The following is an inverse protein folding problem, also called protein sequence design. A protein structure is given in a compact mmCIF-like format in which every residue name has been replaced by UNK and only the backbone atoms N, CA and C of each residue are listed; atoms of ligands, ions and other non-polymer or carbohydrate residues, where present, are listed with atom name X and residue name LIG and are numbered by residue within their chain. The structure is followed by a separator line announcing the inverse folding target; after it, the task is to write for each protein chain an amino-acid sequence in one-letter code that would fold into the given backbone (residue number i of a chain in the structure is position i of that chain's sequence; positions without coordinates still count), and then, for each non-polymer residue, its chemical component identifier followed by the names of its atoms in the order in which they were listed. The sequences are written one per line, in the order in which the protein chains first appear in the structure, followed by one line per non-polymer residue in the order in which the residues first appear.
data_IF_344398318217
#
_entry.id   IF_344398318217
#
_cell.length_a   1.000
_cell.length_b   1.000
_cell.length_c   1.000
_cell.angle_alpha   90.00
_cell.angle_beta   90.00
_cell.angle_gamma   90.00
#
_symmetry.space_group_name_H-M   'P 1'
#
loop_
_entity.id
_entity.type
_entity.pdbx_description
1 polymer ?
#
# COMPACT_ATOMS: atom_id res chain seq x y z
N UNK A 1 7.55 26.42 -21.56
CA UNK A 1 7.28 25.87 -19.97
C UNK A 1 7.13 24.57 -19.69
N UNK A 2 6.79 23.72 -21.08
CA UNK A 2 6.61 22.17 -20.32
C UNK A 2 7.67 21.46 -20.68
N UNK A 3 9.38 21.86 -21.28
CA UNK A 3 10.28 21.09 -21.11
C UNK A 3 10.95 21.33 -19.71
N UNK A 4 10.71 22.38 -19.32
CA UNK A 4 11.24 23.00 -17.74
C UNK A 4 10.98 21.69 -16.69
N UNK A 5 9.47 21.67 -16.42
CA UNK A 5 8.71 20.29 -15.99
C UNK A 5 9.25 19.19 -16.05
N UNK A 6 9.91 18.61 -17.32
CA UNK A 6 10.20 17.53 -16.99
C UNK A 6 11.27 17.24 -16.87
N UNK A 7 12.49 18.11 -16.53
CA UNK A 7 13.66 17.97 -15.66
C UNK A 7 13.54 17.83 -14.29
N UNK A 8 12.74 18.50 -13.88
CA UNK A 8 12.48 18.50 -12.16
C UNK A 8 12.05 17.57 -11.96
N UNK A 9 11.10 16.62 -12.87
CA UNK A 9 10.33 15.69 -12.12
C UNK A 9 11.32 14.38 -11.81
N UNK A 10 12.21 14.02 -12.45
CA UNK A 10 13.14 12.63 -12.19
C UNK A 10 14.49 12.86 -10.96
N UNK A 11 14.55 14.34 -10.72
CA UNK A 11 15.50 15.05 -9.74
C UNK A 11 14.93 14.89 -8.49
N UNK A 12 13.67 15.48 -8.31
CA UNK A 12 12.46 15.34 -7.10
C UNK A 12 12.10 14.22 -6.69
N UNK A 13 11.99 12.98 -7.83
CA UNK A 13 11.75 12.06 -7.14
C UNK A 13 12.90 11.15 -6.89
N UNK A 14 14.11 11.01 -7.69
CA UNK A 14 15.31 10.56 -6.89
C UNK A 14 15.92 10.98 -5.39
N UNK A 15 15.35 12.24 -5.53
CA UNK A 15 15.71 12.94 -4.15
C UNK A 15 14.66 11.92 -2.91
N UNK A 16 13.55 12.00 -3.47
CA UNK A 16 12.26 11.17 -2.63
C UNK A 16 12.68 9.82 -2.05
N UNK A 17 12.94 9.41 -3.54
CA UNK A 17 13.39 7.78 -3.62
C UNK A 17 14.46 8.01 -2.02
N UNK A 18 15.86 8.61 -1.95
CA UNK A 18 16.98 8.75 -1.16
C UNK A 18 16.29 8.97 0.01
N UNK A 19 15.42 9.78 0.23
CA UNK A 19 15.09 10.10 1.81
C UNK A 19 13.96 9.38 2.40
N UNK A 20 13.28 8.45 1.47
CA UNK A 20 12.39 7.30 1.49
C UNK A 20 13.18 6.05 2.52
N UNK A 21 14.60 5.57 1.56
CA UNK A 21 15.47 4.86 1.87
C UNK A 21 16.11 5.08 3.39
N UNK A 22 16.57 6.57 3.47
CA UNK A 22 16.94 6.75 4.75
C UNK A 22 16.28 6.56 6.06
N UNK A 23 14.84 6.75 5.90
CA UNK A 23 13.74 6.39 6.58
C UNK A 23 13.75 5.06 6.72
N UNK A 24 13.27 4.70 6.27
CA UNK A 24 13.22 2.80 5.67
C UNK A 24 14.79 2.22 7.18
N UNK A 25 15.25 2.82 6.75
CA UNK A 25 16.96 2.13 7.52
C UNK A 25 16.89 2.63 8.77
N UNK A 26 16.26 3.98 9.72
CA UNK A 26 15.88 4.64 10.39
C UNK A 26 15.20 3.46 11.57
N UNK A 27 13.82 2.99 10.64
CA UNK A 27 13.14 1.83 11.10
C UNK A 27 13.34 0.68 11.52
N UNK A 28 14.26 0.44 10.21
CA UNK A 28 15.28 -1.08 10.42
C UNK A 28 15.65 -1.46 11.98
N UNK A 29 16.68 0.00 11.99
CA UNK A 29 17.72 0.11 13.29
C UNK A 29 16.97 0.13 14.25
N UNK A 30 15.85 0.72 14.38
CA UNK A 30 14.42 0.75 15.52
C UNK A 30 13.93 -0.56 16.04
N UNK A 31 13.83 -1.43 14.88
CA UNK A 31 12.90 -2.64 15.33
C UNK A 31 14.11 -3.64 15.22
N UNK A 32 15.30 -3.61 15.32
CA UNK A 32 16.44 -4.17 15.61
C UNK A 32 17.17 -4.00 16.99
N UNK A 33 16.84 -3.12 17.12
CA UNK A 33 16.64 -2.89 18.76
C UNK A 33 16.28 -3.03 19.66
N UNK A 34 15.25 -2.53 18.95
CA UNK A 34 14.15 -3.33 20.15
C UNK A 34 13.87 -4.70 20.17
N UNK A 35 14.28 -5.49 19.23
CA UNK A 35 14.24 -7.31 19.39
C UNK A 35 15.75 -7.30 20.25
N UNK A 36 16.44 -7.25 19.82
CA UNK A 36 17.45 -7.15 21.15
C UNK A 36 17.23 -6.95 22.59
N UNK A 37 16.50 -6.54 22.59
CA UNK A 37 16.41 -6.00 23.99
C UNK A 37 14.85 -6.18 24.35
N UNK A 38 14.25 -6.64 23.73
CA UNK A 38 12.94 -7.23 24.55
C UNK A 38 13.07 -8.99 24.23
N UNK A 39 11.41 -8.98 25.28
CA UNK A 39 11.42 -10.22 26.30
C UNK A 39 11.26 -10.98 25.60
N UNK A 40 11.34 -12.66 25.46
CA UNK A 40 10.83 -13.85 24.77
C UNK A 40 9.43 -13.64 24.47
N UNK A 41 8.65 -13.35 25.47
CA UNK A 41 7.39 -13.41 24.96
C UNK A 41 7.09 -12.11 24.47
N UNK A 42 7.25 -11.15 24.42
CA UNK A 42 6.90 -10.57 23.04
C UNK A 42 7.37 -10.77 21.46
N UNK A 43 8.31 -11.89 21.24
CA UNK A 43 8.75 -12.46 20.10
C UNK A 43 7.88 -13.88 19.73
N UNK A 44 7.47 -14.76 20.91
CA UNK A 44 6.58 -15.72 21.06
C UNK A 44 5.20 -15.30 20.33
N UNK A 45 4.74 -13.61 20.14
CA UNK A 45 3.47 -13.47 19.11
C UNK A 45 4.53 -12.91 17.83
N UNK A 46 4.09 -14.21 17.15
CA UNK A 46 4.77 -14.85 15.82
C UNK A 46 4.24 -13.65 14.75
N UNK A 47 2.81 -13.33 14.87
CA UNK A 47 1.89 -12.36 14.27
C UNK A 47 2.08 -11.66 14.18
N UNK A 48 2.16 -10.56 15.20
CA UNK A 48 2.73 -8.78 15.88
C UNK A 48 4.35 -8.50 15.03
N UNK A 49 4.75 -9.92 15.37
CA UNK A 49 6.34 -9.70 14.56
C UNK A 49 6.18 -9.41 13.33
N UNK A 50 5.33 -10.69 12.68
CA UNK A 50 5.95 -10.93 11.48
C UNK A 50 4.92 -9.66 10.17
N UNK A 51 4.08 -9.03 11.46
CA UNK A 51 3.38 -7.54 10.56
C UNK A 51 4.80 -6.34 11.19
N UNK A 52 5.17 -5.97 11.98
CA UNK A 52 5.82 -5.32 12.73
C UNK A 52 7.10 -5.02 11.54
N UNK A 53 7.45 -6.63 11.26
CA UNK A 53 8.74 -7.05 9.87
C UNK A 53 8.16 -6.26 8.62
N UNK A 54 6.91 -6.55 8.10
CA UNK A 54 6.45 -6.17 6.89
C UNK A 54 6.76 -4.72 6.63
N UNK A 55 6.76 -3.87 7.78
CA UNK A 55 6.73 -2.65 7.69
C UNK A 55 7.68 -1.75 7.13
N UNK A 56 9.20 -2.99 7.73
CA UNK A 56 10.23 -2.40 7.33
C UNK A 56 11.30 -3.66 6.34
N UNK A 57 10.44 -4.54 6.14
CA UNK A 57 11.24 -5.49 5.25
C UNK A 57 11.90 -5.38 4.09
N UNK A 58 12.87 -6.01 3.48
CA UNK A 58 13.89 -5.54 2.05
C UNK A 58 12.95 -5.51 1.14
N UNK A 59 11.73 -5.85 0.71
CA UNK A 59 10.69 -6.31 -0.49
C UNK A 59 10.79 -4.66 -1.00
N UNK A 60 10.49 -4.97 -2.76
CA UNK A 60 10.43 -3.83 -3.29
C UNK A 60 9.16 -2.91 -2.98
N UNK A 61 7.87 -3.58 -2.22
CA UNK A 61 6.93 -3.05 -2.67
C UNK A 61 6.64 -2.86 -0.99
N UNK A 62 7.93 -1.58 0.09
CA UNK A 62 7.93 -1.65 1.64
C UNK A 62 7.18 -0.48 1.40
N UNK A 63 5.85 -0.24 2.91
CA UNK A 63 4.55 0.70 3.54
C UNK A 63 6.05 1.97 3.85
N UNK A 64 7.21 1.28 4.76
CA UNK A 64 8.04 2.64 4.64
C UNK A 64 9.00 3.35 3.68
N UNK A 65 9.06 2.44 2.83
CA UNK A 65 9.74 2.89 1.56
C UNK A 65 8.57 4.15 0.79
N UNK A 66 7.38 3.46 0.73
CA UNK A 66 6.81 4.39 -0.47
C UNK A 66 6.44 5.25 0.44
N UNK A 67 5.76 5.83 1.85
CA UNK A 67 5.43 6.97 2.15
C UNK A 67 5.61 8.22 1.90
N UNK A 68 6.87 8.28 1.57
CA UNK A 68 6.97 10.05 0.91
C UNK A 68 6.46 9.62 -0.61
N UNK A 69 7.16 9.05 -1.28
CA UNK A 69 6.43 9.22 -2.79
C UNK A 69 4.79 9.38 -2.78
N UNK A 70 4.26 8.12 -2.22
CA UNK A 70 2.59 8.05 -2.01
C UNK A 70 1.66 9.87 -1.51
N UNK A 71 2.66 9.85 -0.60
CA UNK A 71 2.08 11.68 -0.27
C UNK A 71 2.20 12.64 -0.93
N UNK A 72 3.13 12.51 -1.46
CA UNK A 72 3.63 13.50 -2.76
C UNK A 72 2.71 13.14 -4.08
N UNK A 73 2.35 12.07 -4.19
CA UNK A 73 1.24 12.07 -5.46
C UNK A 73 0.21 12.34 -4.88
N UNK A 74 -0.58 11.59 -3.85
CA UNK A 74 -1.35 12.87 -2.82
C UNK A 74 -1.67 14.06 -2.79
N UNK A 75 -0.62 14.67 -2.31
CA UNK A 75 -0.78 16.21 -2.63
C UNK A 75 -1.12 17.05 -3.75
N UNK A 76 -0.20 16.17 -4.80
CA UNK A 76 -0.30 17.01 -6.12
C UNK A 76 -1.54 16.13 -6.59
N UNK A 77 -2.13 15.66 -6.04
CA UNK A 77 -3.36 15.05 -6.90
C UNK A 77 -4.88 16.31 -6.36
N UNK A 78 -4.61 16.59 -5.29
CA UNK A 78 -5.26 17.46 -4.43
C UNK A 78 -5.09 19.25 -5.37
N UNK A 79 -3.35 19.26 -5.48
CA UNK A 79 -3.37 20.74 -6.52
C UNK A 79 -3.94 20.89 -7.53
N UNK A 80 -3.83 19.56 -8.46
CA UNK A 80 -4.51 19.50 -9.52
C UNK A 80 -5.76 19.24 -9.95
N UNK A 81 -6.61 18.48 -8.74
CA UNK A 81 -8.38 18.93 -9.40
C UNK A 81 -8.47 20.65 -8.53
N UNK A 82 -7.90 20.94 -7.38
CA UNK A 82 -8.07 22.42 -7.51
C UNK A 82 -8.11 23.54 -8.78
N UNK A 83 -6.82 23.06 -9.06
CA UNK A 83 -6.70 23.41 -10.37
C UNK A 83 -7.33 23.20 -11.48
N UNK A 84 -8.19 22.42 -11.85
CA UNK A 84 -8.80 22.02 -13.13
C UNK A 84 -10.58 22.72 -12.42
N UNK A 85 -10.89 22.29 -10.92
CA UNK A 85 -11.96 23.02 -10.64
C UNK A 85 -11.71 24.67 -10.87
N UNK A 86 -10.93 25.30 -10.65
CA UNK A 86 -10.91 26.89 -11.18
C UNK A 86 -11.26 27.29 -12.12
N UNK A 87 -10.79 26.32 -13.11
CA UNK A 87 -10.71 26.69 -14.55
C UNK A 87 -12.34 25.89 -15.46
N UNK A 88 -12.38 25.02 -14.66
CA UNK A 88 -13.97 24.70 -14.41
C UNK A 88 -15.51 26.07 -14.24
N UNK A 89 -15.11 26.32 -13.51
CA UNK A 89 -16.03 26.85 -12.14
C UNK A 89 -15.69 28.35 -13.58
N UNK A 90 -14.87 28.82 -13.96
CA UNK A 90 -14.85 30.22 -14.95
C UNK A 90 -16.07 30.14 -16.03
N UNK A 91 -16.07 28.64 -16.08
CA UNK A 91 -16.36 28.83 -17.35
C UNK A 91 -18.27 28.03 -18.08
N UNK A 92 -18.40 27.74 -16.67
CA UNK A 92 -19.91 26.73 -17.03
C UNK A 92 -20.45 26.58 -15.79
N UNK A 93 -21.69 26.81 -15.10
CA UNK A 93 -21.73 25.71 -14.10
C UNK A 93 -22.37 24.89 -14.32
N UNK A 94 -22.58 24.56 -15.76
CA UNK A 94 -23.23 22.86 -16.05
C UNK A 94 -22.09 22.27 -15.78
N UNK A 95 -20.72 22.22 -15.67
CA UNK A 95 -19.64 21.87 -15.82
C UNK A 95 -19.02 21.62 -14.53
N UNK A 96 -19.45 22.38 -13.90
CA UNK A 96 -18.85 21.96 -12.31
C UNK A 96 -20.26 20.88 -11.71
N UNK A 97 -21.60 20.63 -11.80
CA UNK A 97 -22.09 19.80 -11.50
C UNK A 97 -21.54 17.83 -12.24
N UNK A 98 -21.26 18.31 -13.29
CA UNK A 98 -20.37 17.38 -14.36
C UNK A 98 -19.41 16.70 -13.13
N UNK A 99 -18.05 18.19 -12.87
CA UNK A 99 -17.16 17.82 -11.84
C UNK A 99 -17.44 17.17 -10.65
N UNK A 100 -18.64 17.45 -9.89
CA UNK A 100 -18.92 16.89 -8.50
C UNK A 100 -19.41 15.63 -8.90
N UNK A 101 -20.35 15.51 -10.11
CA UNK A 101 -20.58 13.75 -9.99
C UNK A 101 -19.41 12.89 -10.51
N UNK A 102 -18.72 13.30 -11.23
CA UNK A 102 -17.28 12.74 -11.41
C UNK A 102 -16.62 12.03 -10.20
N UNK A 103 -16.71 12.79 -9.00
CA UNK A 103 -15.91 12.95 -7.42
C UNK A 103 -16.64 11.81 -6.90
N UNK A 104 -18.20 11.76 -6.79
CA UNK A 104 -18.92 11.40 -6.45
C UNK A 104 -18.92 10.02 -6.66
N UNK A 105 -18.85 9.43 -8.20
CA UNK A 105 -19.21 7.99 -8.96
C UNK A 105 -17.41 7.64 -8.50
N UNK A 106 -16.33 8.20 -8.88
CA UNK A 106 -14.63 7.47 -8.60
C UNK A 106 -14.72 7.38 -6.57
N UNK A 107 -15.40 8.25 -5.93
CA UNK A 107 -15.40 7.69 -4.32
C UNK A 107 -16.10 6.64 -4.16
N UNK A 108 -17.32 6.35 -4.72
CA UNK A 108 -18.00 5.33 -4.69
C UNK A 108 -17.58 3.96 -5.04
N UNK A 109 -16.68 3.69 -6.24
CA UNK A 109 -16.16 2.56 -6.94
C UNK A 109 -14.64 2.29 -6.27
N UNK A 110 -14.08 3.66 -5.77
CA UNK A 110 -13.08 3.18 -5.29
C UNK A 110 -13.07 3.24 -3.33
N UNK A 111 -14.13 3.48 -3.14
CA UNK A 111 -13.84 2.97 -1.70
C UNK A 111 -14.54 1.10 -1.93
N UNK A 112 -15.30 0.98 -2.60
CA UNK A 112 -15.62 -0.83 -2.51
C UNK A 112 -14.62 -1.49 -3.28
N UNK A 113 -13.77 -0.78 -4.04
CA UNK A 113 -12.08 -1.64 -4.20
C UNK A 113 -11.64 -1.53 -2.93
N UNK A 114 -11.55 -0.66 -2.17
CA UNK A 114 -10.33 -0.35 -1.16
C UNK A 114 -11.54 -1.65 -0.22
N UNK A 115 -12.25 -1.50 0.20
CA UNK A 115 -12.95 -2.50 1.11
C UNK A 115 -12.48 -3.81 0.66
N UNK A 116 -12.74 -4.43 -0.80
CA UNK A 116 -12.34 -6.05 -1.25
C UNK A 116 -10.72 -5.88 -0.70
N UNK A 117 -9.98 -5.18 -1.17
CA UNK A 117 -8.16 -5.29 -1.18
C UNK A 117 -8.17 -5.39 -0.06
N UNK A 118 -8.52 -4.82 0.73
CA UNK A 118 -8.70 -5.04 2.59
C UNK A 118 -8.75 -6.13 3.02
N UNK A 119 -10.04 -6.72 2.35
CA UNK A 119 -10.43 -7.96 2.83
C UNK A 119 -9.59 -9.41 2.49
N UNK A 120 -9.34 -8.91 1.31
CA UNK A 120 -8.04 -9.82 0.56
C UNK A 120 -6.80 -10.11 1.33
N UNK A 121 -6.35 -8.45 1.53
CA UNK A 121 -5.14 -8.44 1.83
C UNK A 121 -5.00 -9.73 3.69
N UNK A 122 -6.37 -9.34 4.41
CA UNK A 122 -6.16 -10.12 5.14
C UNK A 122 -6.23 -11.56 5.69
N UNK A 123 -6.77 -12.02 4.46
CA UNK A 123 -7.07 -13.33 3.67
C UNK A 123 -5.75 -13.80 3.45
N UNK A 124 -5.22 -13.12 2.57
CA UNK A 124 -3.57 -13.38 2.13
C UNK A 124 -2.45 -13.74 3.57
N UNK A 125 -2.88 -13.01 4.44
CA UNK A 125 -1.52 -12.22 4.73
C UNK A 125 -1.24 -14.03 5.45
N UNK A 126 -1.60 -14.33 6.60
CA UNK A 126 -1.16 -16.04 7.02
C UNK A 126 -0.33 -17.02 6.04
N UNK A 127 -1.53 -17.35 4.92
CA UNK A 127 -0.99 -18.21 3.88
C UNK A 127 0.26 -17.70 3.18
N UNK A 128 0.91 -16.59 2.92
CA UNK A 128 1.45 -15.64 2.73
C UNK A 128 3.04 -15.96 3.40
N UNK A 129 3.07 -15.66 4.83
CA UNK A 129 3.64 -15.89 5.69
C UNK A 129 4.21 -17.76 5.80
N UNK A 130 3.07 -18.18 5.70
CA UNK A 130 3.56 -19.81 5.52
C UNK A 130 4.57 -20.41 4.12
N UNK A 131 3.98 -19.59 3.13
CA UNK A 131 4.40 -19.75 1.79
C UNK A 131 5.82 -19.17 1.59
N UNK A 132 6.37 -17.93 2.24
CA UNK A 132 7.16 -17.70 2.63
C UNK A 132 8.33 -18.42 3.48
N UNK A 133 7.67 -18.86 4.70
CA UNK A 133 8.45 -19.75 5.59
C UNK A 133 8.91 -21.02 4.54
N UNK A 134 8.28 -21.76 4.15
CA UNK A 134 8.55 -22.77 3.78
C UNK A 134 9.45 -22.85 2.47
N UNK A 135 9.24 -21.52 2.08
CA UNK A 135 9.60 -21.17 0.19
C UNK A 135 11.78 -20.72 1.10
N UNK A 136 11.52 -20.27 2.18
CA UNK A 136 13.00 -19.62 2.53
C UNK A 136 13.50 -20.47 2.96
N UNK A 137 12.96 -21.72 4.06
CA UNK A 137 13.69 -22.84 4.90
C UNK A 137 14.14 -23.80 3.19
N UNK A 138 13.50 -23.84 2.16
CA UNK A 138 13.74 -24.88 0.65
C UNK A 138 14.91 -24.25 0.53
N UNK A 139 15.57 -22.91 0.48
CA UNK A 139 16.75 -22.62 0.13
C UNK A 139 17.94 -22.60 1.16
N UNK A 140 17.72 -23.37 2.03
CA UNK A 140 18.85 -23.36 3.16
C UNK A 140 19.23 -24.85 2.27
N UNK A 141 20.52 -25.32 2.50
CA UNK A 141 20.74 -26.60 1.90
C UNK A 141 21.03 -27.83 2.99
N UNK A 142 21.43 -27.40 4.17
CA UNK A 142 20.93 -28.45 5.03
C UNK A 142 19.45 -28.67 5.01
N UNK A 143 18.52 -28.10 4.96
CA UNK A 143 17.03 -28.36 5.16
C UNK A 143 16.36 -29.63 3.47
N UNK A 144 16.94 -28.48 2.51
CA UNK A 144 16.87 -29.35 1.24
C UNK A 144 17.99 -30.90 1.50
N UNK A 145 19.00 -31.24 2.23
CA UNK A 145 19.41 -32.84 2.57
C UNK A 145 18.44 -33.72 3.50
N UNK A 146 18.02 -32.33 4.56
CA UNK A 146 17.22 -33.47 5.34
C UNK A 146 15.97 -34.09 4.67
N UNK A 147 15.23 -33.12 4.12
CA UNK A 147 14.20 -33.25 3.25
C UNK A 147 14.67 -34.69 2.30
N UNK A 148 15.78 -34.67 1.49
CA UNK A 148 15.84 -35.37 0.40
C UNK A 148 16.15 -36.95 1.21
N UNK A 149 17.17 -37.08 2.59
CA UNK A 149 17.27 -37.80 2.90
C UNK A 149 16.08 -38.65 4.04
N UNK A 150 15.36 -37.68 4.06
CA UNK A 150 14.00 -38.13 5.07
C UNK A 150 12.70 -38.44 3.99
N UNK A 151 12.51 -38.49 2.85
CA UNK A 151 12.03 -38.15 1.43
C UNK A 151 10.75 -37.46 1.99
N UNK A 152 10.98 -36.32 2.62
CA UNK A 152 9.86 -35.29 2.81
C UNK A 152 9.06 -34.22 2.08
N UNK A 153 10.09 -34.47 0.13
CA UNK A 153 9.95 -33.54 -0.77
C UNK A 153 8.66 -33.14 -0.81
N UNK A 154 7.52 -34.30 -1.15
CA UNK A 154 6.24 -34.36 -1.74
C UNK A 154 5.63 -33.63 -0.73
N UNK A 155 5.77 -33.65 0.65
CA UNK A 155 5.35 -33.19 2.10
C UNK A 155 5.38 -31.72 1.59
N UNK A 156 5.99 -31.73 1.46
CA UNK A 156 6.52 -29.93 1.60
C UNK A 156 6.09 -28.99 0.60
N UNK A 157 6.21 -29.76 -0.87
CA UNK A 157 6.12 -29.42 -2.19
C UNK A 157 3.82 -29.19 -2.22
N UNK A 158 3.76 -30.24 -1.62
CA UNK A 158 2.30 -30.28 -1.82
C UNK A 158 1.27 -28.86 0.00
N UNK A 159 2.27 -29.28 0.94
CA UNK A 159 1.95 -27.93 1.45
C UNK A 159 2.03 -26.29 0.92
N UNK A 160 3.24 -26.45 0.21
CA UNK A 160 3.33 -25.33 -0.53
C UNK A 160 2.40 -24.99 -1.57
N UNK A 161 2.28 -25.69 -2.41
CA UNK A 161 1.07 -25.76 -3.36
C UNK A 161 -0.36 -25.42 -2.51
N UNK A 162 -0.62 -25.87 -1.60
CA UNK A 162 -1.75 -25.51 -0.91
C UNK A 162 -1.86 -24.23 -0.60
N UNK A 163 -1.02 -23.55 0.14
CA UNK A 163 -0.84 -22.49 0.71
C UNK A 163 -0.99 -21.55 -0.59
N UNK A 164 -0.17 -21.61 -1.59
CA UNK A 164 -0.20 -20.84 -2.62
C UNK A 164 -1.61 -20.91 -3.45
N UNK A 165 -2.40 -21.94 -3.52
CA UNK A 165 -3.98 -22.21 -4.13
C UNK A 165 -4.92 -21.20 -3.17
N UNK A 166 -4.79 -21.54 -1.66
CA UNK A 166 -5.62 -20.28 -0.96
C UNK A 166 -5.18 -18.82 -1.51
N UNK A 167 -3.69 -18.60 -1.77
CA UNK A 167 -3.54 -17.38 -2.13
C UNK A 167 -4.26 -17.13 -3.59
N UNK A 168 -4.22 -17.77 -4.47
CA UNK A 168 -4.22 -17.86 -5.83
C UNK A 168 -6.02 -17.06 -5.96
N UNK A 169 -6.36 -18.25 -5.18
CA UNK A 169 -8.18 -18.81 -4.97
C UNK A 169 -8.75 -16.52 -4.41
N UNK A 170 -7.91 -16.24 -3.33
CA UNK A 170 -8.42 -15.00 -2.47
C UNK A 170 -7.99 -13.91 -3.89
N UNK A 171 -7.15 -13.81 -4.40
CA UNK A 171 -6.80 -13.24 -5.94
C UNK A 171 -7.68 -13.55 -6.74
N UNK A 172 -7.64 -14.55 -7.30
CA UNK A 172 -8.84 -14.62 -8.34
C UNK A 172 -10.19 -13.89 -7.91
N UNK A 173 -10.40 -14.26 -6.35
CA UNK A 173 -12.26 -13.84 -6.12
C UNK A 173 -12.21 -12.38 -6.21
N UNK A 174 -11.21 -11.89 -5.50
CA UNK A 174 -10.41 -10.30 -5.50
C UNK A 174 -10.76 -9.82 -6.73
N UNK A 175 -9.96 -9.82 -7.82
CA UNK A 175 -9.83 -9.47 -9.60
C UNK A 175 -11.15 -9.75 -10.25
N UNK A 176 -12.39 -10.20 -9.90
CA UNK A 176 -13.47 -10.97 -10.31
C UNK A 176 -14.37 -9.86 -9.90
N UNK A 177 -14.58 -9.67 -8.80
CA UNK A 177 -15.12 -8.46 -7.77
C UNK A 177 -14.52 -7.05 -8.27
N UNK A 178 -13.19 -6.75 -8.31
CA UNK A 178 -12.81 -5.48 -9.20
C UNK A 178 -13.34 -5.18 -10.55
N UNK A 179 -12.82 -6.57 -11.50
CA UNK A 179 -13.33 -6.26 -12.75
C UNK A 179 -15.17 -6.07 -12.90
N UNK A 180 -16.20 -6.37 -11.81
CA UNK A 180 -17.34 -6.13 -12.06
C UNK A 180 -17.71 -5.11 -11.89
N UNK A 181 -16.79 -4.16 -10.61
CA UNK A 181 -17.14 -2.91 -10.37
C UNK A 181 -16.55 -2.37 -11.54
N UNK A 182 -15.13 -2.49 -12.18
CA UNK A 182 -14.76 -1.84 -13.28
C UNK A 182 -15.69 -1.39 -14.31
N UNK A 183 -16.52 -2.36 -14.88
CA UNK A 183 -17.48 -2.72 -15.77
C UNK A 183 -18.47 -1.58 -15.43
N UNK A 184 -19.20 -1.61 -14.73
CA UNK A 184 -19.82 -0.58 -13.82
C UNK A 184 -19.69 0.53 -14.00
N UNK A 185 -18.39 0.79 -13.50
CA UNK A 185 -17.85 2.20 -13.78
C UNK A 185 -17.44 2.50 -15.00
N UNK A 186 -17.37 2.16 -15.92
CA UNK A 186 -17.49 2.19 -16.96
C UNK A 186 -18.28 2.58 -18.00
N UNK A 187 -19.71 2.23 -17.14
CA UNK A 187 -20.97 2.39 -18.03
C UNK A 187 -21.02 4.37 -17.34
N UNK A 188 -20.93 4.15 -16.27
CA UNK A 188 -20.84 5.58 -15.54
C UNK A 188 -19.73 6.99 -16.31
N UNK A 189 -19.06 6.15 -16.40
CA UNK A 189 -18.34 7.42 -16.87
C UNK A 189 -18.62 7.35 -18.52
N UNK A 190 -19.16 6.20 -19.18
CA UNK A 190 -19.50 7.02 -20.58
C UNK A 190 -21.01 7.97 -19.95
N UNK A 191 -21.89 7.37 -19.43
CA UNK A 191 -22.60 8.32 -18.81
C UNK A 191 -22.42 9.73 -19.07
N UNK A 192 -21.58 10.14 -18.28
CA UNK A 192 -21.05 11.31 -18.00
C UNK A 192 -20.43 12.72 -19.18
N UNK A 193 -19.73 11.38 -20.15
CA UNK A 193 -19.10 11.77 -21.35
C UNK A 193 -20.24 12.30 -22.54
N UNK A 194 -21.26 11.78 -22.52
CA UNK A 194 -22.47 11.92 -22.93
C UNK A 194 -23.32 13.17 -22.30
N UNK A 195 -23.55 13.33 -21.50
CA UNK A 195 -23.86 14.75 -21.10
C UNK A 195 -23.02 15.83 -21.09
N UNK A 196 -21.58 15.89 -21.52
CA UNK A 196 -20.80 16.54 -21.63
C UNK A 196 -21.01 16.65 -22.76
N UNK A 197 -20.99 16.23 -24.00
CA UNK A 197 -20.78 16.04 -25.42
C UNK A 197 -22.19 16.77 -25.81
N UNK A 198 -23.30 16.49 -24.95
CA UNK A 198 -24.83 17.30 -25.56
C UNK A 198 -24.63 18.29 -25.24
N UNK A 199 -24.24 19.09 -24.25
CA UNK A 199 -24.00 19.88 -23.69
C UNK A 199 -23.40 21.30 -24.17
N UNK A 200 -22.22 20.93 -24.57
CA UNK A 200 -20.83 21.30 -25.47
C UNK A 200 -21.81 21.99 -27.06
N UNK A 201 -22.49 20.14 -27.55
CA UNK A 201 -23.23 20.84 -28.58
C UNK A 201 -24.16 21.47 -28.63
N UNK A 202 -25.30 21.58 -28.10
CA UNK A 202 -25.98 22.88 -27.56
C UNK A 202 -25.29 24.49 -27.22
N UNK A 203 -24.21 24.23 -26.74
CA UNK A 203 -24.18 25.47 -26.54
C UNK A 203 -23.58 26.46 -27.74
N UNK A 204 -22.54 25.13 -28.64
CA UNK A 204 -22.21 25.70 -29.94
C UNK A 204 -23.19 26.42 -30.88
N UNK A 205 -24.00 24.95 -31.08
CA UNK A 205 -25.14 25.44 -31.83
C UNK A 205 -25.88 26.54 -31.80
N UNK A 206 -25.82 27.22 -30.11
CA UNK A 206 -26.54 28.56 -29.77
C UNK A 206 -26.17 29.41 -30.32
N UNK A 207 -24.33 29.18 -30.41
CA UNK A 207 -23.62 30.46 -30.42
C UNK A 207 -22.78 30.90 -29.33
N UNK A 208 -22.80 30.02 -28.32
CA UNK A 208 -22.53 30.69 -26.70
C UNK A 208 -21.06 30.10 -26.75
N UNK A 209 -20.53 29.12 -27.49
CA UNK A 209 -19.23 28.28 -27.27
C UNK A 209 -18.54 28.48 -28.71
N UNK A 210 -17.30 28.30 -28.59
CA UNK A 210 -16.41 27.86 -30.28
C UNK A 210 -16.27 26.81 -29.79
N UNK A 211 -15.66 25.82 -31.42
CA UNK A 211 -15.30 24.65 -31.15
C UNK A 211 -14.18 24.47 -30.62
N UNK A 212 -13.52 25.41 -30.16
CA UNK A 212 -12.16 25.15 -29.64
C UNK A 212 -12.55 24.61 -27.77
N UNK A 213 -13.62 25.99 -27.85
CA UNK A 213 -14.12 25.48 -25.86
C UNK A 213 -14.40 23.70 -25.80
N UNK A 214 -14.64 22.95 -26.62
CA UNK A 214 -15.09 21.55 -27.26
C UNK A 214 -13.70 20.54 -26.69
N UNK A 215 -12.91 21.27 -27.90
CA UNK A 215 -11.69 20.30 -27.26
C UNK A 215 -10.90 20.32 -25.77
N UNK A 216 -11.25 22.06 -25.53
CA UNK A 216 -10.54 21.92 -24.44
C UNK A 216 -11.35 21.27 -22.80
N UNK A 217 -12.58 21.35 -23.15
CA UNK A 217 -13.37 20.57 -21.99
C UNK A 217 -13.59 19.35 -21.72
N UNK A 218 -13.13 18.44 -22.97
CA UNK A 218 -12.88 17.15 -23.41
C UNK A 218 -11.74 16.92 -22.81
N UNK A 219 -10.71 17.58 -23.18
CA UNK A 219 -8.92 17.42 -22.36
C UNK A 219 -9.25 17.70 -21.08
N UNK A 220 -9.68 18.74 -20.27
CA UNK A 220 -10.31 19.12 -19.08
C UNK A 220 -10.40 17.54 -18.68
N UNK A 221 -11.89 17.32 -18.85
CA UNK A 221 -12.76 15.97 -18.13
C UNK A 221 -11.29 14.64 -18.15
N UNK A 222 -10.46 14.04 -19.11
CA UNK A 222 -9.28 13.28 -19.12
C UNK A 222 -8.61 13.46 -18.00
N UNK A 223 -8.62 14.91 -18.04
CA UNK A 223 -6.69 15.25 -17.54
C UNK A 223 -7.80 14.94 -15.61
N UNK A 224 -9.19 15.74 -15.18
CA UNK A 224 -9.36 15.41 -13.89
C UNK A 224 -9.88 13.72 -13.61
N UNK A 225 -10.40 12.58 -14.52
CA UNK A 225 -10.07 11.47 -14.25
C UNK A 225 -8.75 10.97 -13.88
N UNK A 226 -7.83 11.02 -14.58
CA UNK A 226 -6.65 10.66 -14.32
C UNK A 226 -5.78 11.22 -12.78
N UNK A 227 -6.61 12.76 -12.54
CA UNK A 227 -6.35 13.33 -11.22
C UNK A 227 -6.99 12.30 -9.81
N UNK A 228 -8.43 12.62 -10.26
CA UNK A 228 -9.18 11.57 -9.55
C UNK A 228 -8.81 10.18 -9.06
N UNK A 229 -8.41 9.35 -10.10
CA UNK A 229 -7.64 7.89 -10.08
C UNK A 229 -6.29 7.96 -9.47
N UNK A 230 -5.91 8.95 -9.53
CA UNK A 230 -4.62 9.12 -8.70
C UNK A 230 -4.75 9.85 -6.95
N UNK A 231 -5.50 10.82 -7.23
CA UNK A 231 -6.68 10.98 -5.69
C UNK A 231 -6.38 9.78 -4.82
N UNK A 232 -7.82 9.10 -5.42
CA UNK A 232 -8.33 8.00 -4.59
C UNK A 232 -6.77 6.33 -4.43
N UNK A 233 -6.20 6.50 -5.46
CA UNK A 233 -5.28 5.30 -5.47
C UNK A 233 -4.39 5.57 -4.27
N UNK A 234 -3.82 7.17 -4.62
CA UNK A 234 -2.86 7.87 -3.30
C UNK A 234 -3.79 7.63 -1.87
N UNK A 235 -4.30 8.01 -1.74
CA UNK A 235 -5.29 7.84 -0.27
C UNK A 235 -5.37 6.41 0.27
N UNK A 236 -5.66 5.13 -0.71
CA UNK A 236 -5.37 4.43 -0.32
C UNK A 236 -4.61 3.33 0.06
N UNK A 237 -3.60 3.61 -0.69
CA UNK A 237 -2.22 3.21 -0.28
C UNK A 237 -1.20 3.99 1.13
N UNK A 238 -2.42 5.73 1.47
CA UNK A 238 -2.10 6.09 2.75
C UNK A 238 -2.38 5.31 3.64
N UNK A 239 -3.51 4.88 3.70
CA UNK A 239 -4.44 4.57 4.50
C UNK A 239 -3.59 3.12 4.81
N UNK A 240 -3.37 2.16 3.99
CA UNK A 240 -2.38 1.08 4.24
C UNK A 240 -1.20 1.11 4.63
N UNK A 241 -0.72 1.99 4.30
CA UNK A 241 0.80 2.64 5.05
C UNK A 241 0.66 2.62 6.66
N UNK A 242 -0.22 3.63 6.71
CA UNK A 242 -0.89 3.82 8.24
C UNK A 242 -1.26 2.52 9.10
N UNK A 243 -1.99 2.28 8.50
CA UNK A 243 -2.60 0.54 9.20
C UNK A 243 -1.08 -0.30 8.96
N UNK A 244 -0.51 -0.60 8.58
CA UNK A 244 1.22 -1.27 8.68
C UNK A 244 2.30 -0.49 10.01
N UNK A 245 1.99 1.03 9.67
CA UNK A 245 2.77 1.53 10.70
C UNK A 245 2.06 1.19 12.31
N UNK A 246 0.88 1.06 12.14
CA UNK A 246 0.13 1.24 13.65
C UNK A 246 0.54 -0.70 14.15
N UNK A 247 0.84 -0.97 13.17
CA UNK A 247 1.31 -2.95 13.70
C UNK A 247 2.55 -3.02 13.96
N UNK A 248 3.04 -1.64 13.85
CA UNK A 248 4.87 -1.52 13.48
C UNK A 248 4.70 -0.87 15.25
N UNK A 249 4.29 -0.07 15.65
CA UNK A 249 4.11 1.00 17.00
C UNK A 249 3.67 0.34 17.92
N UNK A 250 2.46 -0.74 17.61
CA UNK A 250 2.36 -1.48 18.71
C UNK A 250 2.93 -2.64 19.09
N UNK A 251 4.00 -3.49 17.97
CA UNK A 251 4.85 -4.34 18.48
C UNK A 251 6.15 -3.40 19.54
N UNK A 252 6.53 -2.14 18.88
CA UNK A 252 7.79 -1.80 19.35
C UNK A 252 7.19 -1.07 20.83
N UNK A 253 5.75 -0.83 21.62
CA UNK A 253 5.56 -0.28 22.33
C UNK A 253 5.06 -1.86 23.29
N UNK A 254 4.61 -2.81 23.17
CA UNK A 254 4.77 -3.82 23.73
C UNK A 254 6.36 -4.84 23.83
N UNK A 255 7.35 -4.37 23.31
CA UNK A 255 8.48 -4.69 23.12
C UNK A 255 9.82 -3.65 24.07
N UNK A 256 8.66 -2.35 24.57
CA UNK A 256 9.59 -1.76 25.54
C UNK A 256 8.66 -1.73 26.35
N UNK A 257 7.47 -2.20 26.61
CA UNK A 257 6.92 -2.32 27.86
C UNK A 257 7.55 -3.91 28.59
N UNK A 258 8.31 -4.52 27.74
CA UNK A 258 9.05 -6.08 28.46
C UNK A 258 10.55 -5.62 28.26
N UNK A 259 10.77 -4.60 28.35
CA UNK A 259 12.63 -4.58 28.04
C UNK A 259 13.09 -5.00 29.28
N UNK A 260 14.05 -5.98 29.10
CA UNK A 260 14.73 -6.57 30.29
C UNK A 260 15.28 -5.90 31.08
N UNK A 261 14.91 -5.32 32.11
CA UNK A 261 15.80 -4.54 32.95
C UNK A 261 17.44 -4.98 33.01
N UNK A 262 18.00 -5.24 32.33
CA UNK A 262 19.55 -5.18 32.14
C UNK A 262 20.13 -4.06 32.62
N UNK A 263 19.78 -4.04 33.69
CA UNK A 263 21.20 -3.60 35.12
C UNK A 263 22.10 -4.58 34.60
N UNK A 264 22.95 -3.80 33.81
CA UNK A 264 24.67 -4.37 33.69
C UNK A 264 24.83 -4.02 35.00
N UNK A 265 24.61 -5.45 35.90
CA UNK A 265 25.59 -5.06 37.58
C UNK A 265 26.40 -5.88 36.72
N UNK A 266 27.70 -5.14 36.72
CA UNK A 266 28.74 -5.52 37.15
C UNK A 266 28.76 -6.42 38.23
N UNK A 267 28.10 -7.25 38.36
CA UNK A 267 28.39 -8.39 39.33
C UNK A 267 29.57 -9.40 38.42
N UNK A 268 30.87 -9.33 39.02
CA UNK A 268 31.44 -9.98 39.01
C UNK A 268 31.51 -11.57 38.96
N UNK A 269 30.97 -12.36 38.41
CA UNK A 269 30.60 -14.22 38.54
C UNK A 269 31.43 -14.15 39.68
N UNK A 270 31.48 -14.50 40.88
CA UNK A 270 31.98 -15.01 41.87
C UNK A 270 31.55 -16.56 41.62
N UNK A 271 32.75 -17.37 41.60
CA UNK A 271 32.48 -18.49 40.95
C UNK A 271 31.44 -19.09 41.84
N UNK A 272 30.76 -19.81 40.70
CA UNK A 272 29.20 -20.61 41.69
C UNK A 272 29.73 -21.78 41.70
N UNK A 273 29.81 -22.45 43.05
CA UNK A 273 30.24 -23.21 43.37
C UNK A 273 28.99 -24.46 43.89
N UNK A 274 27.67 -23.90 43.43
CA UNK A 274 26.81 -24.65 44.01
C UNK A 274 25.65 -24.63 42.97
N UNK A 275 24.83 -25.39 41.91
CA UNK A 275 23.08 -25.09 42.06
C UNK A 275 22.58 -26.11 42.36
N UNK A 276 21.65 -25.76 43.49
CA UNK A 276 20.82 -26.61 43.56
C UNK A 276 19.07 -26.51 43.61
N UNK A 277 18.67 -27.73 42.73
CA UNK A 277 17.69 -27.45 42.66
C UNK A 277 16.72 -28.03 43.65
N UNK A 278 15.54 -27.04 43.84
CA UNK A 278 14.87 -27.42 45.25
C UNK A 278 13.45 -27.78 44.31
N UNK A 279 12.96 -28.77 44.30
CA UNK A 279 11.50 -29.65 44.10
C UNK A 279 10.24 -28.78 44.67
#
# INVERSE_FOLDING_TARGET
LMSGISWVNPVIKEKVITKSEKLRYRYQIQLLNNLLVCNYESLNNRTKYEKAKYFVDESDQVPSREYISVLCDWIASIIGLLSCMIILSHNSFVMFFVFVYSIIVEYFFNYKQHVNKSIMKKNMFLPNIKCDYIFRKSMTSNFIRDAVVFNETDIIKNKYIKYNNKIMNELNKSNKNDLKLDVIKIFFVFSRDLIICIVVIKNILSGKQSVSDFILYYGLINVITKWLNLYFTSKSNLLFICSSYEDYIEFNKDANRFKRNLTIGHNHFEKIEKIEFKN
#
